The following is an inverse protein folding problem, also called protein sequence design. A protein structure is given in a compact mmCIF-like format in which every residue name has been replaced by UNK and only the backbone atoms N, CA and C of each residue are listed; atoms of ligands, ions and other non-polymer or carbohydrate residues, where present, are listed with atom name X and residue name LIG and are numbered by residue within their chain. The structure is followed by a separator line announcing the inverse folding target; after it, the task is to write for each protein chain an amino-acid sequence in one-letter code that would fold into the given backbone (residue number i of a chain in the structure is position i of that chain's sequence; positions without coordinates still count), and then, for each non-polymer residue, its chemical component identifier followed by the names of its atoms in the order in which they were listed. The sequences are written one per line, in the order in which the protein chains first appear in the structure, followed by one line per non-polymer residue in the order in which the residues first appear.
data_IF_026593172920
#
_entry.id   IF_026593172920
#
_cell.length_a   1.000
_cell.length_b   1.000
_cell.length_c   1.000
_cell.angle_alpha   90.00
_cell.angle_beta   90.00
_cell.angle_gamma   90.00
#
_symmetry.space_group_name_H-M   'P 1'
#
loop_
_entity.id
_entity.type
_entity.pdbx_description
1 polymer ?
#
# COMPACT_ATOMS: atom_id res chain seq x y z
N UNK A 1 3.68 32.49 -8.97
CA UNK A 1 5.26 32.27 -8.75
C UNK A 1 5.18 32.89 -7.39
N UNK A 2 6.25 32.88 -6.48
CA UNK A 2 6.65 33.18 -5.29
C UNK A 2 7.77 32.61 -5.12
N UNK A 3 8.97 34.07 -5.01
CA UNK A 3 10.28 33.67 -5.04
C UNK A 3 11.19 32.64 -5.69
N UNK A 4 11.18 32.57 -7.07
CA UNK A 4 11.83 32.09 -7.74
C UNK A 4 12.08 30.40 -7.29
N UNK A 5 11.34 30.01 -6.87
CA UNK A 5 11.28 28.58 -6.76
C UNK A 5 9.93 28.34 -7.44
N UNK A 6 10.11 27.11 -8.54
CA UNK A 6 8.82 26.38 -9.23
C UNK A 6 8.63 25.08 -8.63
N UNK A 7 7.47 25.79 -7.96
CA UNK A 7 6.61 24.59 -7.21
C UNK A 7 5.80 23.28 -8.36
N UNK A 8 6.60 22.49 -7.86
CA UNK A 8 5.83 20.99 -8.89
C UNK A 8 5.10 20.63 -7.59
N UNK A 9 4.02 19.97 -8.87
CA UNK A 9 2.69 19.77 -7.93
C UNK A 9 3.40 18.35 -7.72
N UNK A 10 3.08 18.19 -5.84
CA UNK A 10 3.51 16.87 -5.21
C UNK A 10 2.39 16.34 -5.16
N UNK A 11 2.14 15.34 -5.90
CA UNK A 11 0.91 14.22 -5.33
C UNK A 11 1.22 13.45 -4.65
N UNK A 12 1.12 12.82 -3.59
CA UNK A 12 1.75 11.98 -2.72
C UNK A 12 1.05 10.49 -2.91
N UNK A 13 -0.41 10.64 -3.69
CA UNK A 13 -0.94 8.83 -4.34
C UNK A 13 0.23 8.67 -5.86
N UNK A 14 1.66 9.47 -6.64
CA UNK A 14 2.10 8.58 -7.32
C UNK A 14 3.13 8.01 -6.56
N UNK A 15 4.47 7.92 -5.34
CA UNK A 15 4.65 7.50 -4.88
C UNK A 15 3.88 6.02 -4.24
N UNK A 16 2.87 5.54 -4.85
CA UNK A 16 2.50 4.57 -3.99
C UNK A 16 2.20 3.61 -5.85
N UNK A 17 2.16 4.48 -6.94
CA UNK A 17 2.19 3.66 -8.38
C UNK A 17 3.37 2.74 -8.58
N UNK A 18 4.55 3.14 -8.01
CA UNK A 18 5.77 2.19 -8.38
C UNK A 18 5.43 0.83 -7.93
N UNK A 19 4.38 0.07 -8.27
CA UNK A 19 4.71 -1.47 -7.43
C UNK A 19 6.22 -2.03 -7.36
N UNK A 20 7.45 -1.63 -7.84
CA UNK A 20 8.68 -2.20 -7.53
C UNK A 20 9.23 -1.62 -6.11
N UNK A 21 9.35 -0.48 -6.27
CA UNK A 21 9.46 1.10 -4.52
C UNK A 21 8.67 -0.07 -3.69
N UNK A 22 7.08 0.37 -4.15
CA UNK A 22 6.20 -0.37 -2.69
C UNK A 22 6.71 -2.14 -2.49
N UNK A 23 7.17 -2.69 -3.05
CA UNK A 23 7.78 -4.42 -2.97
C UNK A 23 8.73 -3.90 -1.93
N UNK A 24 10.14 -3.00 -2.41
CA UNK A 24 11.36 -2.91 -1.48
C UNK A 24 10.93 -2.53 -0.43
N UNK A 25 9.90 -1.37 0.14
CA UNK A 25 9.99 -0.92 1.27
C UNK A 25 9.32 -1.87 1.88
N UNK A 26 7.88 -2.31 1.57
CA UNK A 26 7.61 -3.32 2.31
C UNK A 26 8.49 -5.08 2.87
N UNK A 27 9.55 -5.34 2.18
CA UNK A 27 10.43 -6.23 2.51
C UNK A 27 11.29 -5.82 3.51
N UNK A 28 11.97 -4.32 3.34
CA UNK A 28 12.69 -3.69 4.57
C UNK A 28 12.29 -3.75 5.68
N UNK A 29 10.84 -2.87 5.98
CA UNK A 29 10.06 -2.69 6.97
C UNK A 29 9.69 -4.01 7.66
N UNK A 30 9.78 -5.08 7.20
CA UNK A 30 9.64 -6.87 7.22
C UNK A 30 10.46 -7.26 7.92
N UNK A 31 12.04 -6.97 7.27
CA UNK A 31 13.53 -7.61 7.95
C UNK A 31 13.78 -6.52 9.22
N UNK A 32 13.41 -5.61 9.19
CA UNK A 32 13.74 -4.82 10.52
C UNK A 32 12.42 -4.67 11.42
N UNK A 33 11.47 -5.78 11.50
CA UNK A 33 10.73 -5.80 12.37
C UNK A 33 9.86 -4.86 12.61
N UNK A 34 9.46 -3.68 11.76
CA UNK A 34 8.63 -2.56 11.44
C UNK A 34 7.47 -2.72 11.25
N UNK A 35 6.82 -3.47 12.07
CA UNK A 35 4.97 -3.61 11.63
C UNK A 35 4.42 -2.33 11.22
N UNK A 36 4.46 -1.42 11.88
CA UNK A 36 3.97 -0.09 11.86
C UNK A 36 3.96 0.53 10.33
N UNK A 37 5.58 0.17 10.48
CA UNK A 37 5.82 0.87 8.51
C UNK A 37 5.40 0.23 7.63
N UNK A 38 5.12 -1.31 8.40
CA UNK A 38 4.60 -2.17 6.93
C UNK A 38 3.47 -1.87 6.70
N UNK A 39 2.37 -1.97 8.08
CA UNK A 39 1.03 -1.57 7.75
C UNK A 39 0.85 -0.28 7.37
N UNK A 40 1.67 0.93 7.25
CA UNK A 40 1.68 2.01 6.68
C UNK A 40 1.76 2.37 5.20
N UNK A 41 2.79 1.28 4.44
CA UNK A 41 3.11 1.05 2.99
C UNK A 41 1.44 0.42 2.52
N UNK A 42 1.67 -0.72 3.17
CA UNK A 42 0.22 -0.98 2.69
C UNK A 42 -1.46 -0.39 2.26
N UNK A 43 -1.18 0.50 3.49
CA UNK A 43 -2.44 1.33 3.67
C UNK A 43 -2.69 2.35 2.46
N UNK A 44 -1.12 2.91 2.57
CA UNK A 44 -0.96 4.16 1.41
C UNK A 44 -0.88 3.89 -0.14
N UNK A 45 -1.07 1.94 -0.21
CA UNK A 45 -1.15 1.48 -1.49
C UNK A 45 -2.82 1.18 -1.78
N UNK A 46 -3.37 0.96 -0.95
CA UNK A 46 -4.85 0.75 -1.15
C UNK A 46 -5.39 1.89 -1.20
N UNK A 47 -5.36 2.76 -0.86
CA UNK A 47 -5.91 4.15 -0.49
C UNK A 47 -5.28 4.70 -2.57
N UNK A 48 -3.87 3.78 -2.68
CA UNK A 48 -3.61 4.98 -4.34
C UNK A 48 -4.78 3.96 -5.42
N UNK A 49 -4.89 3.20 -5.12
CA UNK A 49 -5.20 1.85 -5.79
C UNK A 49 -6.40 1.51 -6.20
N UNK A 50 -7.99 2.33 -5.18
CA UNK A 50 -8.72 2.16 -5.24
C UNK A 50 -9.01 0.82 -4.55
N UNK A 51 -9.83 0.89 -3.34
CA UNK A 51 -9.69 0.09 -2.77
C UNK A 51 -10.54 -1.81 -3.38
N UNK A 52 -12.05 -1.15 -4.39
CA UNK A 52 -12.38 -1.97 -4.79
C UNK A 52 -12.43 -3.05 -6.15
N UNK A 53 -10.91 -2.22 -6.54
CA UNK A 53 -9.90 -3.01 -7.25
C UNK A 53 -9.23 -3.83 -6.36
N UNK A 54 -8.48 -3.63 -5.58
CA UNK A 54 -7.99 -4.32 -4.36
C UNK A 54 -8.67 -5.59 -3.88
N UNK A 55 -10.06 -5.39 -3.45
CA UNK A 55 -11.07 -6.57 -3.51
C UNK A 55 -10.96 -7.56 -4.41
N UNK A 56 -11.30 -6.82 -5.69
CA UNK A 56 -11.27 -7.90 -6.90
C UNK A 56 -9.98 -8.52 -7.10
N UNK A 57 -9.04 -8.32 -7.08
CA UNK A 57 -7.96 -8.77 -6.76
C UNK A 57 -7.29 -9.87 -6.26
N UNK A 58 -7.57 -9.73 -4.91
CA UNK A 58 -6.99 -10.29 -3.61
C UNK A 58 -8.66 -11.22 -3.38
N UNK A 59 -9.34 -10.85 -3.89
CA UNK A 59 -11.17 -11.78 -3.50
C UNK A 59 -11.28 -11.51 -2.12
N UNK A 60 -10.62 -10.64 -1.10
CA UNK A 60 -10.80 -9.98 0.06
C UNK A 60 -12.02 -9.33 0.06
N UNK A 61 -12.96 -9.03 1.35
CA UNK A 61 -13.84 -8.24 1.17
C UNK A 61 -13.45 -6.79 1.65
N UNK A 62 -14.24 -5.83 1.44
CA UNK A 62 -13.77 -4.43 2.05
C UNK A 62 -13.47 -4.14 3.45
N UNK A 63 -14.05 -5.24 4.42
CA UNK A 63 -14.24 -5.66 5.69
C UNK A 63 -12.53 -5.61 6.04
N UNK A 64 -12.22 -6.85 5.71
CA UNK A 64 -11.57 -7.55 5.60
C UNK A 64 -9.74 -6.80 5.54
N UNK A 65 -9.93 -5.94 4.46
CA UNK A 65 -9.15 -5.28 3.99
C UNK A 65 -9.02 -3.73 4.46
N UNK A 66 -10.10 -3.30 5.59
CA UNK A 66 -9.99 -2.58 6.48
C UNK A 66 -9.05 -2.47 7.34
N UNK A 67 -9.40 -3.82 8.07
CA UNK A 67 -9.28 -4.35 9.16
C UNK A 67 -7.50 -4.47 9.44
N UNK A 68 -7.31 -5.34 8.15
CA UNK A 68 -5.72 -5.35 7.64
C UNK A 68 -4.96 -4.37 7.83
N UNK A 69 -5.79 -3.32 7.26
CA UNK A 69 -4.40 -2.12 6.98
C UNK A 69 -4.76 -0.68 8.03
N UNK A 70 -5.91 -1.05 8.69
CA UNK A 70 -6.12 0.05 9.91
C UNK A 70 -5.33 0.54 11.02
N UNK A 71 -5.24 1.59 11.48
CA UNK A 71 -3.90 2.17 12.31
C UNK A 71 -3.88 0.88 13.21
N UNK A 72 -4.29 -0.13 13.78
CA UNK A 72 -4.26 -1.21 14.74
C UNK A 72 -4.42 -2.83 13.90
N UNK A 73 -4.17 -2.39 12.79
CA UNK A 73 -4.31 -3.67 11.47
C UNK A 73 -2.92 -4.27 12.41
N UNK A 74 -3.59 -5.95 12.19
CA UNK A 74 -2.79 -7.09 12.29
C UNK A 74 -3.26 -7.92 11.68
N UNK A 75 -2.69 -7.89 10.31
CA UNK A 75 -3.69 -8.72 9.24
C UNK A 75 -2.77 -10.30 9.55
N UNK A 76 -3.39 -11.45 9.53
CA UNK A 76 -3.05 -12.85 9.61
C UNK A 76 -1.82 -12.71 7.89
N UNK A 77 -1.23 -13.67 8.12
CA UNK A 77 -0.28 -14.50 7.45
C UNK A 77 -0.81 -14.54 6.13
N UNK A 78 -2.09 -15.47 6.05
CA UNK A 78 -2.86 -15.42 5.01
C UNK A 78 -3.81 -13.90 4.33
N UNK A 79 -4.04 -13.05 5.35
CA UNK A 79 -4.84 -12.13 4.15
C UNK A 79 -3.62 -11.05 3.47
N UNK A 80 -2.43 -10.97 4.64
CA UNK A 80 -1.05 -10.47 3.88
C UNK A 80 -0.45 -11.20 2.75
N UNK A 81 -0.45 -12.78 2.61
CA UNK A 81 -0.07 -12.98 1.18
C UNK A 81 -1.28 -12.78 0.10
N UNK A 82 -2.50 -12.86 0.22
CA UNK A 82 -3.64 -12.24 -0.47
C UNK A 82 -3.55 -11.10 -1.31
N UNK A 83 -3.37 -10.37 0.00
CA UNK A 83 -3.07 -9.10 -0.33
C UNK A 83 -1.68 -8.50 -1.41
N UNK A 84 -0.62 -9.11 -1.20
CA UNK A 84 0.68 -9.00 -1.73
C UNK A 84 0.20 -9.43 -3.23
N UNK A 85 -0.59 -10.85 -3.35
CA UNK A 85 -1.01 -10.60 -4.99
C UNK A 85 -1.34 -9.52 -5.83
N UNK A 86 -2.16 -8.42 -5.00
CA UNK A 86 -2.74 -7.79 -5.61
C UNK A 86 -1.77 -6.34 -6.57
N UNK A 87 -0.12 -6.76 -6.05
CA UNK A 87 1.14 -5.97 -6.49
C UNK A 87 1.24 -6.69 -7.62
N UNK A 88 1.00 -7.92 -8.03
CA UNK A 88 1.27 -8.33 -9.36
C UNK A 88 0.33 -7.66 -10.62
N UNK A 89 1.22 -7.43 -11.72
CA UNK A 89 0.77 -6.34 -13.14
C UNK A 89 -0.48 -7.13 -13.17
N UNK A 90 -1.41 -6.51 -13.50
CA UNK A 90 -2.73 -6.88 -14.61
C UNK A 90 -1.45 -7.20 -15.54
N UNK A 91 -2.10 -8.41 -16.20
CA UNK A 91 -1.54 -8.61 -17.91
C UNK A 91 -2.39 -7.88 -18.62
#
# INVERSE_FOLDING_TARGET
MINGVELLKHDPSLIFKNHKEIKVALFEALFDGDREAFVDILSGYVRAHNILEVCRRTGLSRTVVYEAIGEDGNPSLDTLCKIMTSFKKAA
#
